data_IF_170814493944
#
_entry.id   IF_170814493944
#
_cell.length_a   1.000
_cell.length_b   1.000
_cell.length_c   1.000
_cell.angle_alpha   90.00
_cell.angle_beta   90.00
_cell.angle_gamma   90.00
#
_symmetry.space_group_name_H-M   'P 1'
#
loop_
_entity.id
_entity.type
_entity.pdbx_description
1 polymer ?
#
# COMPACT_ATOMS: atom_id res chain seq x y z
N UNK A 1 22.13 7.94 -20.13
CA UNK A 1 21.91 6.99 -20.69
C UNK A 1 21.11 5.71 -20.35
N UNK A 2 22.08 5.22 -19.17
CA UNK A 2 21.27 4.62 -18.60
C UNK A 2 20.03 4.60 -17.83
N UNK A 3 19.38 5.84 -17.14
CA UNK A 3 18.68 5.87 -16.39
C UNK A 3 17.05 5.90 -17.83
N UNK A 4 17.18 6.50 -19.11
CA UNK A 4 16.26 6.24 -20.21
C UNK A 4 16.57 4.77 -20.65
N UNK A 5 17.48 3.82 -20.43
CA UNK A 5 17.17 2.88 -21.24
C UNK A 5 16.47 1.70 -19.73
N UNK A 6 16.54 2.19 -18.70
CA UNK A 6 16.03 1.37 -17.68
C UNK A 6 14.35 1.93 -17.61
N UNK A 7 14.31 2.87 -17.68
CA UNK A 7 12.68 3.55 -17.97
C UNK A 7 12.25 3.01 -19.28
N UNK A 8 12.75 2.75 -20.23
CA UNK A 8 12.03 2.04 -21.66
C UNK A 8 11.71 0.66 -21.17
N UNK A 9 13.00 0.19 -20.34
CA UNK A 9 12.67 -1.53 -19.91
C UNK A 9 11.33 -1.52 -19.38
N UNK A 10 11.10 -0.79 -18.55
CA UNK A 10 10.19 -0.98 -17.16
C UNK A 10 8.68 -0.77 -17.89
N UNK A 11 8.91 0.60 -18.56
CA UNK A 11 7.72 0.46 -19.90
C UNK A 11 7.10 -0.75 -20.88
N UNK A 12 7.88 -1.02 -20.84
CA UNK A 12 7.97 -2.29 -21.94
C UNK A 12 7.45 -3.73 -20.94
N UNK A 13 8.09 -3.67 -19.88
CA UNK A 13 7.21 -4.73 -19.01
C UNK A 13 5.78 -4.81 -18.71
N UNK A 14 5.66 -3.18 -18.00
CA UNK A 14 3.92 -2.80 -18.27
C UNK A 14 3.00 -3.44 -19.82
N UNK A 15 3.64 -2.84 -20.91
CA UNK A 15 3.30 -3.28 -22.38
C UNK A 15 2.79 -5.15 -22.53
N UNK A 16 3.92 -5.74 -22.24
CA UNK A 16 4.08 -7.00 -22.04
C UNK A 16 2.89 -7.69 -21.34
N UNK A 17 2.82 -7.39 -20.08
CA UNK A 17 1.98 -7.28 -18.60
C UNK A 17 0.28 -7.54 -19.92
N UNK A 18 0.17 -6.17 -20.47
CA UNK A 18 -1.44 -5.51 -21.06
C UNK A 18 -1.40 -6.52 -22.13
N UNK A 19 -0.19 -7.06 -23.04
CA UNK A 19 -0.40 -7.77 -24.06
C UNK A 19 -0.89 -9.58 -23.14
N UNK A 20 -0.65 -9.97 -22.10
CA UNK A 20 -0.89 -11.28 -21.52
C UNK A 20 -2.28 -11.31 -21.11
N UNK A 21 -2.80 -10.40 -20.32
CA UNK A 21 -3.87 -9.99 -19.94
C UNK A 21 -4.67 -9.92 -21.13
N UNK A 22 -4.24 -9.21 -22.21
CA UNK A 22 -5.17 -9.48 -23.43
C UNK A 22 -5.47 -10.95 -23.86
N UNK A 23 -4.32 -11.46 -23.72
CA UNK A 23 -4.39 -13.23 -24.17
C UNK A 23 -5.30 -14.17 -22.74
N UNK A 24 -5.28 -13.55 -21.74
CA UNK A 24 -6.21 -14.39 -20.77
C UNK A 24 -7.60 -13.93 -21.05
N UNK A 25 -8.22 -12.97 -21.58
CA UNK A 25 -9.40 -12.43 -21.66
C UNK A 25 -10.03 -13.10 -23.05
N UNK A 26 -8.69 -13.30 -23.89
CA UNK A 26 -9.82 -14.08 -24.82
C UNK A 26 -9.55 -15.47 -25.03
N UNK A 27 -9.09 -16.02 -24.25
CA UNK A 27 -8.84 -17.49 -23.96
C UNK A 27 -10.23 -17.54 -23.00
N UNK A 28 -11.00 -17.08 -21.91
CA UNK A 28 -11.77 -17.01 -21.26
C UNK A 28 -12.88 -16.89 -22.56
N UNK A 29 -12.84 -15.78 -22.87
CA UNK A 29 -14.09 -15.70 -24.65
C UNK A 29 -14.16 -16.98 -24.83
N UNK A 30 -13.19 -17.68 -25.58
CA UNK A 30 -13.26 -18.60 -26.42
C UNK A 30 -13.75 -20.17 -25.09
N UNK A 31 -13.50 -20.02 -23.99
CA UNK A 31 -14.00 -21.09 -23.36
C UNK A 31 -15.48 -20.61 -22.66
N UNK A 32 -16.11 -19.72 -22.97
CA UNK A 32 -17.24 -19.60 -22.32
C UNK A 32 -17.30 -19.09 -21.03
N UNK A 33 -16.18 -18.82 -20.50
CA UNK A 33 -15.83 -18.27 -19.03
C UNK A 33 -15.86 -17.04 -18.19
N UNK A 34 -16.00 -15.96 -19.75
CA UNK A 34 -15.79 -14.76 -19.64
C UNK A 34 -16.88 -14.27 -18.44
N UNK A 35 -18.15 -14.81 -18.61
CA UNK A 35 -18.93 -14.12 -17.70
C UNK A 35 -18.90 -14.18 -16.69
N UNK A 36 -18.37 -15.22 -15.27
CA UNK A 36 -18.10 -16.07 -14.50
C UNK A 36 -17.11 -15.97 -13.89
N UNK A 37 -16.15 -14.86 -14.86
CA UNK A 37 -14.57 -15.20 -14.53
C UNK A 37 -14.26 -13.45 -14.07
N UNK A 38 -13.83 -13.07 -12.34
CA UNK A 38 -13.51 -12.20 -12.16
C UNK A 38 -12.22 -12.22 -11.86
N UNK A 39 -11.51 -10.86 -12.57
CA UNK A 39 -10.42 -10.54 -12.74
C UNK A 39 -9.77 -9.53 -11.88
N UNK A 40 -8.73 -10.02 -11.18
CA UNK A 40 -8.14 -8.92 -10.32
C UNK A 40 -6.41 -8.73 -10.75
N UNK A 41 -6.43 -7.47 -11.45
CA UNK A 41 -4.97 -6.74 -11.55
C UNK A 41 -4.77 -5.85 -10.18
N UNK A 42 -3.10 -6.38 -9.58
CA UNK A 42 -2.83 -5.62 -8.68
C UNK A 42 -0.84 -5.60 -9.09
N UNK A 43 -0.39 -4.54 -8.14
CA UNK A 43 1.09 -4.49 -8.25
C UNK A 43 1.40 -4.88 -6.85
N UNK A 44 2.57 -5.85 -6.35
CA UNK A 44 2.53 -5.88 -4.82
C UNK A 44 3.09 -4.52 -4.11
N UNK A 45 4.10 -3.78 -4.89
CA UNK A 45 4.81 -3.11 -4.37
C UNK A 45 4.86 -2.25 -5.81
N UNK A 46 5.29 -0.29 -5.00
CA UNK A 46 5.29 0.58 -6.03
C UNK A 46 7.10 0.68 -5.94
N UNK A 47 7.36 1.55 -7.28
CA UNK A 47 8.90 1.65 -7.17
C UNK A 47 9.21 3.04 -7.41
N UNK A 48 10.42 3.91 -7.25
CA UNK A 48 11.21 5.12 -8.11
C UNK A 48 11.53 4.59 -8.78
N UNK A 49 11.00 5.96 -9.91
CA UNK A 49 11.88 5.48 -11.47
C UNK A 49 12.71 6.13 -11.85
N UNK A 50 13.52 7.31 -10.78
CA UNK A 50 14.26 8.47 -10.19
C UNK A 50 13.24 9.73 -9.64
N UNK A 51 12.66 9.68 -9.34
CA UNK A 51 11.69 10.52 -8.26
C UNK A 51 12.48 10.20 -6.97
N UNK A 52 12.81 11.89 -6.41
CA UNK A 52 13.64 11.99 -5.52
C UNK A 52 15.01 11.73 -5.53
N UNK A 53 15.61 11.62 -6.78
CA UNK A 53 16.70 10.71 -7.32
C UNK A 53 17.03 9.27 -7.08
N UNK A 54 16.07 8.64 -6.57
CA UNK A 54 15.74 7.36 -6.20
C UNK A 54 15.12 6.36 -7.59
N UNK A 55 15.99 5.37 -6.56
CA UNK A 55 15.61 3.83 -7.72
C UNK A 55 15.26 2.53 -6.57
N UNK A 56 14.43 1.92 -7.44
CA UNK A 56 13.91 0.73 -6.01
C UNK A 56 12.72 1.19 -5.37
N UNK A 57 12.67 0.58 -4.41
CA UNK A 57 11.63 0.55 -3.44
C UNK A 57 11.88 0.18 -2.09
N UNK A 58 11.03 0.49 -0.82
CA UNK A 58 11.14 0.15 0.48
C UNK A 58 10.85 1.32 1.59
N UNK A 59 11.64 2.44 0.73
CA UNK A 59 10.60 3.70 1.53
C UNK A 59 9.74 4.03 1.51
N UNK A 60 9.15 4.72 2.88
CA UNK A 60 7.38 5.46 3.25
C UNK A 60 6.79 6.00 2.22
N UNK A 61 7.35 6.56 0.90
CA UNK A 61 6.91 7.27 -0.41
C UNK A 61 5.88 6.93 -0.72
N UNK A 62 4.56 7.43 -1.48
CA UNK A 62 3.62 6.52 -2.25
C UNK A 62 4.23 6.35 -3.96
N UNK A 63 5.13 6.51 -4.00
CA UNK A 63 6.11 5.90 -5.07
C UNK A 63 6.54 4.85 -4.59
N UNK A 64 6.30 4.12 -3.57
CA UNK A 64 7.49 2.91 -2.79
C UNK A 64 5.89 2.15 -2.76
N UNK A 65 4.92 2.68 -1.83
CA UNK A 65 3.91 1.88 -1.14
C UNK A 65 2.31 1.79 -2.05
N UNK A 66 2.23 2.92 -2.95
CA UNK A 66 1.13 2.53 -3.65
C UNK A 66 1.44 1.93 -4.98
N UNK A 67 0.56 1.45 -5.02
CA UNK A 67 -0.15 0.16 -6.08
C UNK A 67 -1.34 0.29 -6.88
N UNK A 68 -0.72 -0.07 -8.37
CA UNK A 68 -2.19 -0.10 -8.72
C UNK A 68 -2.90 -1.07 -8.42
N UNK A 69 -4.66 -1.17 -8.16
CA UNK A 69 -5.43 -1.78 -8.04
C UNK A 69 -6.62 -2.25 -9.16
N UNK A 70 -6.96 -3.24 -10.04
CA UNK A 70 -8.38 -2.94 -10.82
C UNK A 70 -9.21 -4.59 -10.68
N UNK A 71 -10.48 -4.11 -10.32
CA UNK A 71 -11.30 -4.93 -10.32
C UNK A 71 -12.13 -5.12 -11.23
N UNK A 72 -12.04 -6.10 -12.32
CA UNK A 72 -13.07 -6.88 -12.87
C UNK A 72 -13.98 -7.85 -12.83
N UNK A 73 -15.26 -7.14 -12.73
CA UNK A 73 -16.52 -8.21 -12.67
C UNK A 73 -17.35 -7.73 -13.88
N UNK A 74 -17.69 -9.16 -14.50
CA UNK A 74 -18.55 -9.06 -15.65
C UNK A 74 -19.87 -8.52 -15.37
N UNK A 75 -20.52 -8.68 -14.43
CA UNK A 75 -21.72 -8.35 -13.76
C UNK A 75 -21.67 -6.91 -13.25
N UNK A 76 -20.30 -6.64 -13.57
CA UNK A 76 -20.61 -4.49 -13.15
C UNK A 76 -20.42 -3.88 -14.58
N UNK A 77 -21.85 -3.44 -14.99
CA UNK A 77 -21.65 -2.74 -16.54
C UNK A 77 -21.41 -1.61 -16.43
N UNK A 78 -20.83 -0.42 -15.58
CA UNK A 78 -20.25 0.85 -15.36
C UNK A 78 -18.83 1.01 -14.86
N UNK A 79 -17.84 0.96 -15.64
CA UNK A 79 -16.62 1.38 -15.31
C UNK A 79 -16.65 3.20 -13.93
N UNK A 80 -16.02 2.40 -13.17
CA UNK A 80 -15.46 3.51 -12.35
C UNK A 80 -14.28 4.09 -11.93
N UNK A 81 -13.89 5.07 -11.29
CA UNK A 81 -12.78 5.34 -10.52
C UNK A 81 -13.23 4.80 -8.64
N UNK A 82 -12.79 4.12 -7.96
CA UNK A 82 -12.90 4.29 -6.46
C UNK A 82 -11.83 4.96 -5.47
N UNK A 83 -12.10 6.24 -4.90
CA UNK A 83 -10.97 7.12 -3.90
C UNK A 83 -11.31 6.46 -2.44
N UNK A 84 -11.18 5.04 -2.85
CA UNK A 84 -10.93 5.16 -1.58
C UNK A 84 -9.80 4.26 -0.93
N UNK A 85 -9.77 4.51 0.57
CA UNK A 85 -8.30 3.53 1.04
C UNK A 85 -8.37 2.16 0.83
N UNK A 86 -7.86 1.45 -0.02
CA UNK A 86 -7.59 -0.46 -0.23
C UNK A 86 -6.33 -0.58 -0.16
N UNK A 87 -6.10 -1.44 0.20
CA UNK A 87 -5.03 -2.06 0.87
C UNK A 87 -4.81 -3.47 -0.50
N UNK A 88 -3.52 -4.10 0.26
CA UNK A 88 -3.12 -5.61 -0.60
C UNK A 88 -3.86 -6.60 -0.05
N UNK A 89 -3.85 -6.57 1.23
CA UNK A 89 -4.45 -7.54 2.45
C UNK A 89 -5.75 -7.64 1.97
N UNK A 90 -6.90 -6.72 1.62
CA UNK A 90 -7.93 -6.68 1.35
C UNK A 90 -8.43 -7.91 0.09
N UNK A 91 -7.11 -8.19 -0.88
CA UNK A 91 -7.84 -8.97 -1.60
C UNK A 91 -8.07 -10.29 -1.49
N UNK A 92 -7.42 -11.09 -0.88
CA UNK A 92 -7.84 -12.38 -0.03
C UNK A 92 -9.31 -12.47 0.63
N UNK A 93 -9.64 -11.25 1.25
CA UNK A 93 -10.91 -11.22 2.11
C UNK A 93 -11.82 -10.79 0.78
N UNK A 94 -11.56 -10.25 -0.20
CA UNK A 94 -12.49 -10.09 -1.70
C UNK A 94 -12.75 -11.35 -2.35
N UNK A 95 -11.54 -12.02 -2.78
CA UNK A 95 -11.80 -13.45 -3.02
C UNK A 95 -12.49 -14.56 -1.75
N UNK A 96 -12.42 -14.12 -1.21
CA UNK A 96 -13.07 -15.53 0.18
C UNK A 96 -14.30 -15.22 -0.09
N UNK A 97 -14.89 -13.87 -0.49
CA UNK A 97 -16.23 -13.27 -0.56
C UNK A 97 -16.80 -13.41 -1.98
N UNK A 98 -16.09 -13.41 -3.03
CA UNK A 98 -16.49 -13.47 -4.32
C UNK A 98 -16.94 -15.30 -4.24
N UNK A 99 -16.00 -15.97 -3.77
CA UNK A 99 -16.23 -17.64 -3.09
C UNK A 99 -17.23 -18.17 -2.18
N UNK A 100 -18.10 -17.26 -1.73
CA UNK A 100 -18.94 -17.74 -0.44
C UNK A 100 -18.09 -18.43 0.43
N UNK A 101 -17.11 -17.87 0.51
CA UNK A 101 -16.56 -18.55 1.71
C UNK A 101 -16.32 -17.93 2.72
N UNK A 102 -16.59 -17.71 4.33
CA UNK A 102 -16.72 -17.00 5.67
C UNK A 102 -14.81 -16.65 5.63
N UNK A 103 -15.23 -14.61 5.65
CA UNK A 103 -13.61 -14.63 6.06
C UNK A 103 -13.76 -14.26 7.53
N UNK A 104 -12.29 -15.20 7.38
CA UNK A 104 -12.09 -16.10 8.98
C UNK A 104 -11.85 -13.85 9.77
N UNK A 105 -12.05 -14.32 11.32
CA UNK A 105 -11.93 -13.11 11.82
C UNK A 105 -10.70 -12.66 12.25
N UNK A 106 -9.42 -13.17 11.90
CA UNK A 106 -8.30 -12.93 12.40
C UNK A 106 -7.60 -11.88 10.91
N UNK A 107 -8.55 -12.25 9.67
CA UNK A 107 -7.86 -11.54 8.81
C UNK A 107 -8.20 -9.91 8.58
N UNK A 108 -7.29 -8.87 8.84
CA UNK A 108 -7.75 -7.91 8.76
C UNK A 108 -8.29 -6.75 7.29
N UNK A 109 -8.16 -7.47 6.53
CA UNK A 109 -8.90 -7.18 5.25
C UNK A 109 -10.54 -6.88 4.69
N UNK A 110 -10.73 -6.51 4.55
CA UNK A 110 -12.08 -5.82 3.79
C UNK A 110 -12.76 -6.78 2.44
N UNK A 111 -13.98 -6.72 2.46
CA UNK A 111 -14.10 -7.39 1.13
C UNK A 111 -15.06 -5.97 0.32
N UNK A 112 -14.14 -5.67 -0.95
CA UNK A 112 -13.87 -4.31 -2.08
C UNK A 112 -15.37 -4.79 -2.77
N UNK A 113 -15.60 -5.92 -2.64
CA UNK A 113 -17.25 -6.20 -3.85
C UNK A 113 -18.39 -5.13 -3.66
N UNK A 114 -18.76 -4.44 -2.27
CA UNK A 114 -19.23 -3.72 -2.27
C UNK A 114 -19.27 -2.41 -3.05
N UNK A 115 -17.90 -1.75 -3.12
CA UNK A 115 -17.29 -0.63 -3.40
C UNK A 115 -17.42 -0.86 -4.92
N UNK A 116 -16.95 -2.09 -5.46
CA UNK A 116 -17.03 -2.55 -6.97
C UNK A 116 -18.37 -2.75 -7.63
N UNK A 117 -19.16 -3.16 -7.07
CA UNK A 117 -21.17 -3.22 -7.08
C UNK A 117 -21.74 -1.68 -7.38
N UNK A 118 -21.28 -0.69 -6.68
CA UNK A 118 -21.49 0.10 -6.36
C UNK A 118 -22.49 0.29 -4.98
N UNK A 119 -22.66 -0.78 -3.98
CA UNK A 119 -23.42 -0.83 -3.34
C UNK A 119 -23.28 -0.23 -1.82
N UNK A 120 -22.23 0.63 -2.01
CA UNK A 120 -21.29 1.57 -0.86
C UNK A 120 -20.12 2.37 -1.60
N UNK A 121 -20.72 3.42 -0.88
CA UNK A 121 -19.17 4.35 -1.41
C UNK A 121 -17.96 4.53 -0.94
N UNK A 122 -18.19 3.82 0.67
CA UNK A 122 -17.13 3.80 1.44
C UNK A 122 -16.68 1.92 2.38
N UNK A 123 -15.55 1.96 2.73
CA UNK A 123 -15.14 0.80 3.27
C UNK A 123 -14.85 1.37 5.21
N UNK A 124 -15.36 2.67 5.21
CA UNK A 124 -14.89 3.07 6.38
C UNK A 124 -13.76 2.68 7.36
N UNK A 125 -12.40 3.13 5.83
CA UNK A 125 -10.87 2.72 6.40
C UNK A 125 -10.50 4.34 6.48
N UNK A 126 -9.95 4.86 7.35
CA UNK A 126 -9.38 6.25 7.43
C UNK A 126 -8.24 6.41 8.06
N UNK A 127 -7.51 5.39 8.13
CA UNK A 127 -6.08 5.20 8.87
C UNK A 127 -5.51 3.50 8.10
N UNK A 128 -4.44 4.07 8.01
CA UNK A 128 -3.50 2.37 7.52
C UNK A 128 -2.07 2.89 8.43
N UNK A 129 -1.69 1.71 8.90
CA UNK A 129 -0.25 1.53 9.67
C UNK A 129 0.48 1.42 8.01
N UNK A 130 1.56 1.61 8.10
CA UNK A 130 2.72 1.03 7.19
C UNK A 130 4.11 1.06 7.91
N UNK A 131 4.57 -0.25 7.36
CA UNK A 131 5.62 -1.12 8.25
C UNK A 131 6.79 -1.46 7.26
N UNK A 132 7.60 -1.29 7.48
CA UNK A 132 9.46 -2.00 6.80
C UNK A 132 9.97 -1.76 7.69
N UNK A 133 10.15 -3.25 8.81
CA UNK A 133 10.86 -3.60 9.89
C UNK A 133 12.11 -4.45 9.51
N UNK A 134 12.18 -4.89 8.54
CA UNK A 134 13.57 -5.39 7.97
C UNK A 134 14.56 -4.44 8.00
N UNK A 135 15.84 -4.66 8.82
CA UNK A 135 16.87 -3.97 9.18
C UNK A 135 17.96 -4.22 7.30
N UNK A 136 17.90 -3.30 6.45
CA UNK A 136 18.82 -3.81 5.68
C UNK A 136 20.12 -1.95 5.72
N UNK A 137 21.15 -2.65 5.18
CA UNK A 137 22.29 -1.58 5.34
C UNK A 137 21.88 -0.32 5.24
N UNK A 138 21.25 -0.25 3.62
CA UNK A 138 21.22 0.82 3.26
C UNK A 138 19.64 1.74 3.42
N UNK A 139 18.75 0.66 4.27
CA UNK A 139 17.47 1.44 3.89
C UNK A 139 16.85 1.05 5.19
N UNK A 140 16.68 2.13 6.40
CA UNK A 140 16.40 1.62 7.99
C UNK A 140 15.03 1.07 8.14
N UNK A 141 14.55 0.63 8.86
CA UNK A 141 13.76 0.18 9.78
C UNK A 141 12.44 1.61 9.79
N UNK A 142 11.42 1.39 9.42
CA UNK A 142 10.30 2.49 9.14
C UNK A 142 9.26 1.85 9.78
N UNK A 143 8.39 2.92 10.33
CA UNK A 143 7.06 2.81 10.73
C UNK A 143 6.21 4.09 10.10
N UNK A 144 5.04 4.10 9.70
CA UNK A 144 4.00 5.20 9.65
C UNK A 144 2.88 5.17 9.55
N UNK A 145 1.87 6.38 9.37
CA UNK A 145 0.48 6.29 9.50
C UNK A 145 0.01 6.92 7.86
N UNK A 146 -0.37 6.54 7.28
CA UNK A 146 -1.22 6.94 6.49
C UNK A 146 -3.22 7.41 6.16
N UNK A 147 -3.55 8.37 6.49
CA UNK A 147 -4.68 9.04 6.36
C UNK A 147 -5.22 9.56 4.76
N UNK A 148 -6.23 9.65 4.50
CA UNK A 148 -6.45 10.37 2.96
C UNK A 148 -5.66 11.41 2.91
N UNK A 149 -5.69 12.46 3.96
CA UNK A 149 -5.46 14.16 3.47
C UNK A 149 -3.76 13.68 4.30
N UNK A 150 -3.15 13.00 5.00
CA UNK A 150 -1.64 12.96 5.84
C UNK A 150 -0.85 11.69 5.79
N UNK A 151 0.29 11.94 5.78
CA UNK A 151 0.92 10.73 5.74
C UNK A 151 1.83 11.58 6.58
N UNK A 152 2.28 10.39 7.56
CA UNK A 152 3.39 10.57 8.89
C UNK A 152 4.55 9.21 8.74
N UNK A 153 5.54 9.32 9.02
CA UNK A 153 6.54 8.22 9.47
C UNK A 153 7.55 8.43 9.79
N UNK A 154 8.13 7.95 10.47
CA UNK A 154 9.84 7.59 11.45
C UNK A 154 10.44 6.70 11.05
N UNK A 155 11.65 7.05 11.43
CA UNK A 155 12.57 5.69 11.38
C UNK A 155 12.83 4.88 12.78
N UNK A 156 12.87 3.47 13.36
CA UNK A 156 12.40 3.06 13.93
C UNK A 156 14.14 2.94 14.81
N UNK A 157 15.27 2.99 14.19
CA UNK A 157 16.54 3.13 15.09
C UNK A 157 16.63 4.35 15.49
N UNK A 158 15.94 5.47 14.86
CA UNK A 158 16.48 6.68 14.69
C UNK A 158 15.04 7.33 15.15
N UNK A 159 14.16 7.33 16.00
CA UNK A 159 12.76 8.09 16.16
C UNK A 159 12.99 9.47 16.14
N UNK A 160 13.55 10.10 16.25
CA UNK A 160 13.99 12.00 16.09
C UNK A 160 13.92 12.55 14.28
N UNK A 161 14.43 11.30 13.55
CA UNK A 161 14.14 11.40 12.14
C UNK A 161 12.63 10.71 11.69
N UNK A 162 11.85 11.92 11.58
CA UNK A 162 10.19 11.94 11.15
C UNK A 162 10.10 13.12 10.00
N UNK A 163 9.26 12.32 9.51
CA UNK A 163 8.40 12.77 8.05
C UNK A 163 6.98 13.23 8.82
N UNK A 164 6.29 14.41 8.31
CA UNK A 164 5.31 14.55 7.84
C UNK A 164 4.75 15.70 6.59
N UNK A 165 3.51 14.90 5.84
CA UNK A 165 3.41 15.37 4.45
C UNK A 165 1.69 15.54 4.81
N UNK A 166 1.39 16.78 3.81
CA UNK A 166 0.12 17.02 3.09
C UNK A 166 -0.38 16.26 2.21
N UNK A 167 -0.97 15.40 1.96
CA UNK A 167 -1.02 14.74 0.26
C UNK A 167 -1.83 15.29 -0.53
N UNK A 168 -2.72 16.09 0.41
CA UNK A 168 -4.04 16.97 -0.55
C UNK A 168 -2.77 18.65 -1.43
N UNK A 169 -2.25 19.16 -0.58
CA UNK A 169 -1.57 20.05 -1.25
C UNK A 169 0.09 19.69 -1.61
N UNK A 170 0.48 18.15 -1.29
CA UNK A 170 2.23 17.72 -1.41
C UNK A 170 1.85 16.48 -1.71
N UNK A 171 0.97 15.99 -3.05
CA UNK A 171 1.00 14.76 -3.48
C UNK A 171 1.59 14.21 -3.68
N UNK A 172 3.39 14.30 -3.60
CA UNK A 172 4.64 14.59 -4.24
C UNK A 172 5.24 14.04 -3.11
N UNK A 173 4.87 14.58 -1.78
CA UNK A 173 5.67 14.72 -0.40
C UNK A 173 7.08 14.90 -0.26
N UNK A 174 7.27 16.65 -1.09
CA UNK A 174 8.74 16.83 -1.51
C UNK A 174 8.58 17.97 -0.24
N UNK A 175 7.60 18.33 0.68
CA UNK A 175 8.15 19.43 1.45
C UNK A 175 7.21 18.87 2.85
N UNK A 176 8.89 18.55 4.03
CA UNK A 176 8.23 17.74 5.51
C UNK A 176 8.26 18.76 5.79
N UNK A 177 6.96 18.74 7.03
CA UNK A 177 6.39 19.86 7.34
C UNK A 177 6.36 19.37 9.22
N UNK A 178 7.20 18.26 9.23
CA UNK A 178 7.41 17.96 10.86
C UNK A 178 8.87 19.45 11.01
N UNK A 179 8.44 19.35 12.41
CA UNK A 179 8.72 20.65 12.89
C UNK A 179 8.13 22.10 12.97
N UNK A 180 7.42 22.14 11.53
CA UNK A 180 6.20 23.44 11.57
C UNK A 180 5.73 24.08 12.46
N UNK A 181 5.76 25.27 12.89
CA UNK A 181 5.04 25.10 14.47
C UNK A 181 3.66 25.13 14.08
N UNK A 182 3.17 25.67 12.60
CA UNK A 182 1.66 25.57 12.16
C UNK A 182 1.42 24.54 12.23
N UNK A 183 2.11 23.19 11.97
CA UNK A 183 1.81 21.58 11.67
C UNK A 183 1.70 20.91 13.21
N UNK A 184 2.35 21.48 14.25
CA UNK A 184 2.61 20.41 15.47
C UNK A 184 1.82 20.18 15.88
N UNK A 185 0.26 20.42 15.98
CA UNK A 185 -0.91 19.71 16.44
C UNK A 185 -1.46 18.68 15.45
N UNK A 186 -1.13 18.68 14.31
CA UNK A 186 -1.39 17.55 13.24
C UNK A 186 -0.34 16.39 13.92
N UNK A 187 0.70 17.39 13.40
CA UNK A 187 2.21 15.91 14.03
C UNK A 187 1.62 14.95 15.24
N UNK A 188 1.23 15.75 16.24
CA UNK A 188 1.00 15.41 17.25
C UNK A 188 -0.08 14.29 17.83
N UNK A 189 -1.16 14.38 16.59
CA UNK A 189 -2.36 13.74 16.90
C UNK A 189 -1.99 12.71 15.98
N UNK A 190 -1.02 12.33 14.90
CA UNK A 190 -0.50 11.56 14.12
C UNK A 190 0.17 10.65 14.75
N UNK A 191 1.56 11.30 15.21
CA UNK A 191 2.14 10.26 16.15
C UNK A 191 1.55 9.71 17.63
N UNK A 192 0.15 10.02 18.08
CA UNK A 192 -0.47 9.43 18.97
C UNK A 192 -1.31 8.21 18.36
N UNK A 193 -1.58 8.48 17.40
CA UNK A 193 -2.12 7.58 16.18
C UNK A 193 -1.52 6.33 15.86
N UNK A 194 -0.41 6.68 15.64
CA UNK A 194 1.03 5.80 15.30
C UNK A 194 0.53 4.32 16.33
N UNK A 195 0.85 5.53 17.32
CA UNK A 195 1.58 4.52 18.66
C UNK A 195 0.52 3.84 19.08
N UNK A 196 -0.93 4.12 19.12
CA UNK A 196 -2.18 3.50 18.89
C UNK A 196 -1.91 2.28 18.36
N UNK A 197 -2.08 2.23 16.79
CA UNK A 197 -2.06 1.24 15.82
C UNK A 197 -0.70 0.35 15.83
N UNK A 198 0.44 1.10 16.60
CA UNK A 198 1.60 -0.12 16.54
C UNK A 198 1.27 -0.94 18.08
N UNK A 199 0.54 -0.28 19.12
CA UNK A 199 0.28 -1.33 20.45
C UNK A 199 -0.69 -1.70 20.22
N UNK A 200 -2.12 -1.96 18.87
CA UNK A 200 -2.66 -2.63 18.91
C UNK A 200 -2.33 -4.03 18.13
N UNK A 201 -1.59 -4.01 17.50
CA UNK A 201 -0.38 -4.44 16.19
C UNK A 201 0.21 -5.52 17.24
N UNK A 202 0.90 -4.86 17.95
CA UNK A 202 2.10 -5.66 18.89
C UNK A 202 1.73 -6.79 20.10
N UNK A 203 0.64 -6.79 20.06
CA UNK A 203 -0.01 -7.97 20.86
C UNK A 203 -0.36 -9.39 19.89
N UNK A 204 0.12 -8.92 18.45
CA UNK A 204 -0.03 -10.46 17.77
C UNK A 204 1.24 -10.97 17.95
N UNK A 205 1.22 -12.42 17.61
CA UNK A 205 2.24 -12.78 18.28
C UNK A 205 3.46 -13.16 16.60
N UNK A 206 4.87 -12.99 17.18
CA UNK A 206 5.95 -13.66 17.01
C UNK A 206 7.12 -12.58 16.50
N UNK A 207 6.67 -11.60 15.54
CA UNK A 207 8.06 -11.31 14.35
C UNK A 207 8.96 -10.06 15.11
N UNK A 208 7.71 -8.99 15.83
CA UNK A 208 8.21 -7.89 16.41
C UNK A 208 8.94 -8.08 17.48
N UNK A 209 9.01 -9.33 18.14
CA UNK A 209 9.99 -9.59 19.74
C UNK A 209 11.06 -9.80 19.03
N UNK A 210 12.12 -9.94 18.26
CA UNK A 210 13.37 -10.48 17.54
C UNK A 210 14.53 -9.15 17.72
N UNK A 211 13.68 -7.47 17.71
CA UNK A 211 14.73 -6.76 17.31
C UNK A 211 15.22 -5.80 18.87
N UNK A 212 13.93 -6.07 20.08
CA UNK A 212 14.42 -5.59 21.29
C UNK A 212 15.96 -6.53 22.22
N UNK A 213 16.00 -7.48 21.85
CA UNK A 213 17.16 -8.53 22.72
C UNK A 213 18.57 -9.12 21.93
N UNK A 214 18.37 -8.31 20.71
CA UNK A 214 19.76 -8.26 20.36
C UNK A 214 21.11 -7.41 20.97
N UNK A 215 21.54 -7.38 22.10
CA UNK A 215 22.07 -6.88 22.28
C UNK A 215 23.56 -6.51 21.90
N UNK A 216 24.04 -5.78 21.25
CA UNK A 216 25.43 -6.48 20.48
C UNK A 216 26.32 -6.47 21.77
N UNK A 217 26.75 -7.59 22.03
CA UNK A 217 28.13 -8.06 22.69
C UNK A 217 28.87 -7.66 22.20
N UNK A 218 29.80 -6.56 22.12
CA UNK A 218 31.10 -5.60 21.83
C UNK A 218 32.06 -7.34 21.76
N UNK A 219 32.79 -7.72 20.90
CA UNK A 219 34.02 -8.06 21.87
C UNK A 219 35.01 -8.00 19.96
#
# INVERSE_FOLDING_TARGET
EKYQRSLKGYYRMISGIDLEIARIRKKLKEKGLDKNTVIIVMGDNGYFLGDRQMAGKWLMYDNSIRVPLIIYDPRVTKNRAIDEMVLNIDVPSTIAAIAGITIPETWQGKNLMPLVRNETNTINRDTILIEHLWDFSEIPPSEGVRTKDWKYFRYVNDKTIEELYDLKRDPKEINNLVGKKKHKGVADKIRAKLEKLIAKNSTRPCWRRSSDSAGRTEN
#
